data_IF_117917825758
#
_entry.id   IF_117917825758
#
_cell.length_a   1.000
_cell.length_b   1.000
_cell.length_c   1.000
_cell.angle_alpha   90.00
_cell.angle_beta   90.00
_cell.angle_gamma   90.00
#
_symmetry.space_group_name_H-M   'P 1'
#
loop_
_entity.id
_entity.type
_entity.pdbx_description
1 polymer ?
#
# COMPACT_ATOMS: atom_id res chain seq x y z
N UNK A 1 -10.01 -6.76 8.63
CA UNK A 1 -10.42 -5.14 7.92
C UNK A 1 -10.06 -4.19 8.62
N UNK A 2 -9.06 -4.46 9.78
CA UNK A 2 -8.31 -3.33 10.42
C UNK A 2 -6.91 -3.22 10.35
N UNK A 3 -6.43 -4.23 9.24
CA UNK A 3 -5.53 -4.42 8.77
C UNK A 3 -4.58 -3.39 8.56
N UNK A 4 -5.10 -2.30 7.70
CA UNK A 4 -4.62 -1.19 6.98
C UNK A 4 -4.36 -0.30 8.15
N UNK A 5 -5.42 -0.17 9.22
CA UNK A 5 -5.56 0.84 10.22
C UNK A 5 -3.77 0.69 11.60
N UNK A 6 -3.88 -0.72 11.65
CA UNK A 6 -2.41 -1.51 12.04
C UNK A 6 -1.24 -1.03 11.51
N UNK A 7 -1.09 -1.25 9.97
CA UNK A 7 0.25 -0.53 9.31
C UNK A 7 0.28 0.90 9.75
N UNK A 8 -0.70 1.95 9.71
CA UNK A 8 -0.59 3.16 9.69
C UNK A 8 -0.16 2.65 11.25
N UNK A 9 -0.62 2.37 12.23
CA UNK A 9 -0.11 2.25 13.37
C UNK A 9 0.85 2.17 14.05
N UNK A 10 1.66 1.33 13.10
CA UNK A 10 3.17 0.92 12.79
C UNK A 10 3.84 1.32 12.39
N UNK A 11 3.64 2.56 11.35
CA UNK A 11 4.34 3.89 10.95
C UNK A 11 4.36 4.36 11.78
N UNK A 12 3.60 5.36 12.49
CA UNK A 12 3.29 6.35 13.76
C UNK A 12 4.43 6.05 14.59
N UNK A 13 4.56 4.56 15.18
CA UNK A 13 5.67 4.35 16.25
C UNK A 13 6.85 4.46 15.45
N UNK A 14 6.97 4.27 14.58
CA UNK A 14 8.63 3.59 13.61
C UNK A 14 8.97 4.90 13.23
N UNK A 15 8.51 5.97 13.03
CA UNK A 15 8.60 7.50 12.50
C UNK A 15 9.21 8.57 13.09
N UNK A 16 10.68 8.95 12.10
CA UNK A 16 11.79 9.20 12.76
C UNK A 16 12.89 8.79 13.16
N UNK A 17 14.13 8.74 13.28
CA UNK A 17 14.87 8.52 13.94
C UNK A 17 15.42 7.78 15.28
N UNK A 18 14.37 9.11 16.42
CA UNK A 18 14.29 8.10 17.56
C UNK A 18 12.71 7.82 17.83
N UNK A 19 12.48 7.20 18.81
CA UNK A 19 11.30 6.96 19.19
C UNK A 19 10.60 7.10 19.82
N UNK A 20 9.25 8.19 19.06
CA UNK A 20 8.53 9.12 19.64
C UNK A 20 7.89 9.01 21.36
N UNK A 21 7.41 9.81 21.64
CA UNK A 21 6.18 9.76 22.64
C UNK A 21 5.13 8.74 22.47
N UNK A 22 4.68 8.48 23.48
CA UNK A 22 3.13 7.40 23.24
C UNK A 22 1.87 8.97 22.47
N UNK A 23 1.99 10.11 23.54
CA UNK A 23 1.16 11.11 23.16
C UNK A 23 2.07 11.85 21.71
N UNK A 24 3.09 11.62 21.12
CA UNK A 24 3.25 12.12 19.84
C UNK A 24 3.08 10.74 18.76
N UNK A 25 3.28 9.37 18.88
CA UNK A 25 2.23 8.73 18.37
C UNK A 25 0.66 9.37 18.08
N UNK A 26 -0.06 9.22 18.91
CA UNK A 26 -1.15 9.34 19.21
C UNK A 26 -1.70 11.08 18.53
N UNK A 27 -0.80 11.83 18.19
CA UNK A 27 -1.34 13.45 17.84
C UNK A 27 -0.63 13.34 16.34
N UNK A 28 0.33 11.87 16.41
CA UNK A 28 0.35 11.90 14.35
C UNK A 28 -0.69 10.88 14.09
N UNK A 29 -1.46 9.95 14.96
CA UNK A 29 -2.04 9.58 14.37
C UNK A 29 -3.49 10.47 14.10
N UNK A 30 -4.17 11.15 15.20
CA UNK A 30 -5.34 11.98 15.10
C UNK A 30 -4.36 13.04 13.80
N UNK A 31 -4.41 13.47 13.82
CA UNK A 31 -3.78 14.58 12.55
C UNK A 31 -3.59 14.19 11.63
N UNK A 32 -3.90 12.80 11.20
CA UNK A 32 -3.25 11.91 9.68
C UNK A 32 -5.06 11.78 9.50
N UNK A 33 -6.16 12.03 10.35
CA UNK A 33 -7.48 11.60 10.26
C UNK A 33 -7.96 10.85 10.62
N UNK A 34 -6.91 9.18 11.73
CA UNK A 34 -7.61 8.40 12.32
C UNK A 34 -8.03 8.98 13.58
N UNK A 35 -9.81 8.07 13.64
CA UNK A 35 -10.54 8.37 14.92
C UNK A 35 -10.32 8.34 15.99
N UNK A 36 -10.73 9.09 17.01
CA UNK A 36 -10.27 9.00 18.23
C UNK A 36 -9.92 7.64 19.23
N UNK A 37 -10.97 6.87 18.74
CA UNK A 37 -11.18 5.23 19.55
C UNK A 37 -10.58 4.54 18.97
N UNK A 38 -10.08 4.84 17.41
CA UNK A 38 -9.14 3.76 16.72
C UNK A 38 -7.40 4.14 17.03
N UNK A 39 -7.55 5.50 17.20
CA UNK A 39 -6.00 5.96 17.93
C UNK A 39 -5.80 5.11 19.22
N UNK A 40 -6.56 6.09 20.00
CA UNK A 40 -6.60 5.27 21.51
C UNK A 40 -6.68 4.01 21.53
N UNK A 41 -6.68 2.65 20.66
CA UNK A 41 -6.78 1.70 20.48
C UNK A 41 -5.45 1.02 20.10
N UNK A 42 -5.30 1.74 18.72
CA UNK A 42 -3.68 1.51 18.47
C UNK A 42 -2.29 1.51 19.33
N UNK A 43 -2.62 3.30 19.99
CA UNK A 43 -1.69 3.04 20.96
C UNK A 43 -1.50 2.04 22.02
N UNK A 44 -2.73 1.27 22.83
CA UNK A 44 -2.45 0.72 23.15
C UNK A 44 -2.19 -0.93 22.93
N UNK A 45 -2.72 -1.02 21.36
CA UNK A 45 -3.03 -2.87 21.29
C UNK A 45 -1.34 -3.09 20.38
N UNK A 46 -0.49 -1.95 19.55
CA UNK A 46 0.00 -2.82 19.42
C UNK A 46 1.60 -2.83 20.20
N UNK A 47 1.75 -1.67 21.20
CA UNK A 47 2.84 -2.10 21.93
C UNK A 47 2.33 -3.67 22.54
N UNK A 48 1.23 -3.55 23.20
CA UNK A 48 1.10 -4.95 23.64
C UNK A 48 1.08 -5.93 22.73
N UNK A 49 0.61 -6.08 21.81
CA UNK A 49 0.86 -7.51 20.49
C UNK A 49 2.44 -7.64 20.22
N UNK A 50 2.89 -6.83 19.88
CA UNK A 50 4.33 -6.75 20.08
C UNK A 50 4.94 -6.88 21.01
N UNK A 51 5.11 -6.55 22.13
CA UNK A 51 5.76 -7.02 23.32
C UNK A 51 5.62 -8.46 23.71
N UNK A 52 3.67 -8.92 23.86
CA UNK A 52 3.74 -10.28 23.93
C UNK A 52 4.61 -11.73 23.04
N UNK A 53 5.00 -10.84 21.64
CA UNK A 53 5.86 -11.62 21.02
C UNK A 53 7.10 -12.03 21.44
N UNK A 54 7.49 -10.81 21.92
CA UNK A 54 9.07 -10.65 22.77
C UNK A 54 9.43 -11.09 24.01
N UNK A 55 7.62 -11.88 24.36
CA UNK A 55 7.55 -12.23 26.14
C UNK A 55 8.14 -13.98 26.14
N UNK A 56 8.45 -14.40 24.94
CA UNK A 56 8.44 -15.70 24.77
C UNK A 56 8.66 -16.53 26.50
N UNK A 57 7.68 -18.01 26.43
CA UNK A 57 7.51 -18.74 28.21
C UNK A 57 7.42 -17.74 29.24
N UNK A 58 7.27 -16.26 29.16
CA UNK A 58 6.27 -15.94 30.39
C UNK A 58 4.25 -16.10 30.23
N UNK A 59 3.94 -16.49 31.27
CA UNK A 59 2.53 -16.43 31.55
C UNK A 59 1.46 -15.59 31.07
N UNK A 60 1.09 -15.01 30.22
CA UNK A 60 0.07 -13.52 30.28
C UNK A 60 -1.64 -13.92 30.51
N UNK A 61 -2.00 -12.87 30.74
CA UNK A 61 -3.68 -12.89 31.20
C UNK A 61 -4.09 -12.52 29.35
N UNK A 62 -5.23 -13.37 29.03
CA UNK A 62 -5.82 -13.15 27.68
C UNK A 62 -6.81 -12.42 27.80
N UNK A 63 -7.20 -11.38 28.57
CA UNK A 63 -8.02 -10.13 29.22
C UNK A 63 -6.93 -9.16 29.55
N UNK A 64 -8.32 -7.59 29.37
CA UNK A 64 -7.81 -6.19 30.13
C UNK A 64 -8.78 -5.79 30.62
N UNK A 65 -8.48 -5.18 31.71
CA UNK A 65 -9.12 -3.96 32.35
C UNK A 65 -9.40 -3.17 31.56
N UNK A 66 -10.44 -2.87 31.68
CA UNK A 66 -11.09 -1.43 30.49
C UNK A 66 -12.30 -0.70 31.65
N UNK A 67 -11.33 -0.08 32.30
CA UNK A 67 -11.91 0.76 33.48
C UNK A 67 -11.73 -0.77 34.70
N UNK A 68 -13.57 -0.99 35.55
CA UNK A 68 -13.90 -1.74 36.37
C UNK A 68 -14.26 -3.00 35.30
N UNK A 69 -14.60 -2.93 33.84
CA UNK A 69 -15.14 -3.91 32.95
C UNK A 69 -13.48 -5.11 32.47
N UNK A 70 -13.75 -6.17 33.28
CA UNK A 70 -13.00 -7.28 32.06
C UNK A 70 -13.16 -7.83 30.86
N UNK A 71 -12.51 -7.54 30.37
CA UNK A 71 -12.49 -7.95 28.68
C UNK A 71 -11.19 -8.99 28.11
N UNK A 72 -11.89 -9.71 27.12
CA UNK A 72 -11.00 -10.43 26.03
C UNK A 72 -10.39 -9.56 25.37
N UNK A 73 -8.98 -9.94 25.17
CA UNK A 73 -8.23 -9.52 23.73
C UNK A 73 -8.25 -10.04 22.20
N UNK A 74 -8.61 -11.28 22.53
CA UNK A 74 -9.22 -12.05 21.34
C UNK A 74 -10.14 -11.73 20.80
N UNK A 75 -11.21 -11.00 21.28
CA UNK A 75 -12.81 -10.19 21.04
C UNK A 75 -12.67 -8.64 20.56
N UNK A 76 -11.54 -7.96 20.65
CA UNK A 76 -10.87 -7.05 20.12
C UNK A 76 -10.47 -7.03 18.97
N UNK A 77 -11.30 -6.63 17.51
CA UNK A 77 -10.38 -6.47 15.68
C UNK A 77 -9.41 -5.90 16.05
N UNK A 78 -9.26 -4.58 16.77
CA UNK A 78 -7.46 -3.61 16.20
C UNK A 78 -6.68 -4.74 16.88
N UNK A 79 -6.98 -5.30 18.53
CA UNK A 79 -5.78 -6.42 19.02
C UNK A 79 -5.76 -7.52 17.75
N UNK A 80 -6.62 -8.64 17.19
CA UNK A 80 -6.02 -9.23 16.78
C UNK A 80 -5.43 -8.93 15.37
N UNK A 81 -6.00 -7.75 14.63
CA UNK A 81 -5.10 -7.75 13.58
C UNK A 81 -3.65 -6.99 13.79
N UNK A 82 -3.50 -6.52 15.27
CA UNK A 82 -2.30 -6.14 16.15
C UNK A 82 -1.00 -7.63 16.25
N UNK A 83 -1.74 -8.25 16.60
CA UNK A 83 -1.16 -9.81 16.66
C UNK A 83 -0.88 -10.11 15.25
N UNK A 84 -1.33 -10.21 14.38
CA UNK A 84 -1.32 -10.75 13.15
C UNK A 84 -0.06 -10.32 12.27
N UNK A 85 0.10 -8.87 12.37
CA UNK A 85 0.92 -7.74 12.10
C UNK A 85 2.15 -8.16 12.87
N UNK A 86 1.96 -8.29 14.21
CA UNK A 86 3.42 -8.68 15.00
C UNK A 86 4.55 -9.52 14.72
N UNK A 87 3.05 -10.61 14.29
CA UNK A 87 3.68 -11.98 14.11
C UNK A 87 4.79 -12.27 12.62
N UNK A 88 4.50 -10.98 11.97
CA UNK A 88 5.43 -11.15 10.37
C UNK A 88 6.42 -9.88 10.62
N UNK A 89 6.67 -8.78 11.98
CA UNK A 89 7.34 -7.72 12.19
C UNK A 89 8.75 -8.02 12.11
N UNK A 90 9.67 -6.84 10.97
CA UNK A 90 10.88 -7.34 11.61
C UNK A 90 11.50 -6.55 12.51
N UNK A 91 12.65 -6.79 12.72
CA UNK A 91 13.41 -6.83 14.07
C UNK A 91 13.39 -5.27 14.47
N UNK A 92 13.15 -4.48 14.18
CA UNK A 92 13.68 -2.58 14.19
C UNK A 92 12.23 -2.59 14.30
N UNK A 93 11.35 -2.81 14.01
CA UNK A 93 10.29 -2.89 14.60
C UNK A 93 9.77 -3.49 15.48
N UNK A 94 9.89 -4.51 15.97
CA UNK A 94 9.60 -5.18 17.25
C UNK A 94 10.49 -4.31 18.31
N UNK A 95 11.90 -4.02 18.15
CA UNK A 95 12.33 -3.09 19.13
C UNK A 95 12.15 -2.07 19.63
N UNK A 96 11.43 -1.10 18.31
CA UNK A 96 10.56 0.49 18.59
C UNK A 96 9.27 0.10 19.36
N UNK A 97 8.58 -0.81 18.61
CA UNK A 97 7.06 -1.26 19.29
C UNK A 97 7.07 -1.62 20.47
N UNK A 98 7.78 -2.95 21.10
CA UNK A 98 7.93 -3.42 21.74
C UNK A 98 8.25 -2.68 22.97
N UNK A 99 9.07 -1.83 23.21
CA UNK A 99 9.56 -1.04 24.53
C UNK A 99 8.31 -0.30 24.84
N UNK A 100 7.36 0.21 24.42
CA UNK A 100 6.47 0.98 25.14
C UNK A 100 5.37 -0.27 25.83
N UNK A 101 5.64 -1.55 25.78
CA UNK A 101 4.80 -2.61 26.31
C UNK A 101 4.98 -2.34 27.89
N UNK A 102 4.36 -1.88 29.14
CA UNK A 102 4.37 -2.19 30.18
C UNK A 102 4.49 -3.44 30.68
N UNK A 103 3.99 -4.58 30.10
CA UNK A 103 4.76 -5.90 29.91
C UNK A 103 5.76 -6.69 30.17
N UNK A 104 6.60 -6.01 28.90
CA UNK A 104 7.92 -5.92 28.36
C UNK A 104 8.69 -5.56 29.68
N UNK A 105 8.32 -3.51 30.23
CA UNK A 105 9.17 -3.28 31.16
C UNK A 105 9.07 -4.04 32.35
N UNK A 106 7.82 -4.56 33.02
CA UNK A 106 7.65 -5.56 34.18
C UNK A 106 8.14 -6.44 34.31
N UNK A 107 8.33 -7.48 33.04
CA UNK A 107 9.12 -8.77 32.87
C UNK A 107 10.62 -8.35 33.08
N UNK A 108 11.26 -7.73 32.34
CA UNK A 108 12.60 -6.65 32.42
C UNK A 108 12.95 -6.51 33.55
N UNK A 109 12.11 -5.69 34.20
CA UNK A 109 12.77 -5.36 35.33
C UNK A 109 12.61 -6.91 36.61
N UNK A 110 11.48 -7.78 36.73
CA UNK A 110 11.50 -9.32 37.33
C UNK A 110 12.64 -9.78 36.57
N UNK A 111 12.96 -10.10 35.33
CA UNK A 111 14.21 -10.71 35.48
C UNK A 111 15.64 -10.33 36.04
N UNK A 112 15.56 -8.74 35.59
CA UNK A 112 16.93 -8.35 36.00
C UNK A 112 17.28 -8.83 37.71
N UNK A 113 15.85 -8.36 38.50
CA UNK A 113 15.95 -8.66 40.18
C UNK A 113 15.84 -10.63 40.26
N UNK A 114 16.23 -11.09 39.12
CA UNK A 114 16.75 -12.81 39.38
C UNK A 114 15.64 -13.87 39.20
N UNK A 115 14.45 -12.91 39.11
CA UNK A 115 12.85 -13.89 38.87
C UNK A 115 13.09 -15.24 37.42
N UNK A 116 12.93 -16.30 37.39
CA UNK A 116 12.96 -17.32 36.31
C UNK A 116 11.93 -16.79 35.36
N UNK A 117 12.45 -16.64 34.20
CA UNK A 117 11.35 -16.34 32.87
C UNK A 117 9.83 -17.33 32.79
N UNK A 118 9.96 -18.52 33.10
CA UNK A 118 9.02 -19.57 32.80
C UNK A 118 8.41 -19.64 34.33
N UNK A 119 8.79 -19.21 35.31
CA UNK A 119 7.57 -18.66 36.69
C UNK A 119 7.08 -17.30 36.13
N UNK A 120 7.50 -16.29 35.43
CA UNK A 120 6.63 -15.33 35.69
C UNK A 120 5.30 -15.25 34.88
N UNK A 121 4.22 -15.03 36.25
CA UNK A 121 2.56 -15.05 35.59
C UNK A 121 2.27 -13.35 35.50
N UNK A 122 1.73 -12.56 34.24
CA UNK A 122 1.35 -11.41 34.10
C UNK A 122 -0.13 -11.54 34.31
N UNK A 123 -0.44 -10.82 35.21
CA UNK A 123 -2.10 -10.89 35.46
C UNK A 123 -2.83 -9.92 33.98
N UNK A 124 -3.89 -9.42 34.11
CA UNK A 124 -4.43 -8.84 33.32
C UNK A 124 -4.41 -6.69 33.15
N UNK A 125 -3.57 -6.45 31.82
CA UNK A 125 -3.40 -5.11 31.82
C UNK A 125 -4.51 -4.23 31.97
N UNK A 126 -4.19 -3.48 32.91
CA UNK A 126 -5.18 -1.87 33.33
C UNK A 126 -5.05 -1.27 32.34
N UNK A 127 -5.84 -0.64 32.03
CA UNK A 127 -5.85 0.80 31.18
C UNK A 127 -6.29 1.95 32.27
N UNK A 128 -5.51 2.90 32.16
CA UNK A 128 -6.14 3.93 33.15
C UNK A 128 -7.26 4.37 32.95
N UNK A 129 -7.24 4.70 31.75
CA UNK A 129 -9.04 5.12 30.74
C UNK A 129 -9.29 4.64 29.81
N UNK A 130 -10.58 3.74 30.37
CA UNK A 130 -11.28 3.13 29.34
C UNK A 130 -11.54 3.65 28.48
N UNK A 131 -11.65 2.46 27.26
CA UNK A 131 -11.36 2.41 25.87
C UNK A 131 -12.68 3.11 24.86
N UNK A 132 -12.58 4.22 24.53
CA UNK A 132 -13.68 4.76 23.58
C UNK A 132 -14.79 3.11 22.74
N UNK A 133 -16.23 3.44 22.74
CA UNK A 133 -16.69 2.23 22.26
C UNK A 133 -15.93 2.03 20.26
N UNK A 134 -15.95 0.81 20.08
CA UNK A 134 -15.86 0.86 18.59
C UNK A 134 -16.73 1.55 17.92
N UNK A 135 -16.16 2.54 17.03
CA UNK A 135 -17.34 3.10 16.12
C UNK A 135 -17.46 2.24 15.16
N UNK A 136 -18.25 3.07 14.27
CA UNK A 136 -18.83 2.49 12.74
C UNK A 136 -17.69 3.15 11.97
N UNK A 137 -17.81 2.05 10.56
CA UNK A 137 -16.36 1.73 9.68
C UNK A 137 -14.90 1.97 9.91
N UNK A 138 -14.49 2.61 9.14
CA UNK A 138 -12.65 1.71 9.27
C UNK A 138 -12.07 2.98 10.20
N UNK A 139 -12.83 4.19 10.79
CA UNK A 139 -11.90 4.95 11.87
C UNK A 139 -11.03 5.79 11.71
N UNK A 140 -11.16 6.48 10.05
CA UNK A 140 -10.52 6.78 9.01
C UNK A 140 -9.56 6.52 8.27
N UNK A 141 -8.84 5.30 8.00
CA UNK A 141 -8.37 4.64 7.43
C UNK A 141 -9.04 3.25 6.62
N UNK A 142 -9.68 3.61 5.55
CA UNK A 142 -10.69 2.29 4.41
C UNK A 142 -9.39 1.45 3.93
N UNK A 143 -9.90 0.48 4.21
CA UNK A 143 -9.20 -0.89 3.21
C UNK A 143 -9.13 -0.67 1.64
N UNK A 144 -7.97 -0.75 0.86
CA UNK A 144 -7.96 -0.26 -0.12
C UNK A 144 -8.90 -1.46 -0.96
N UNK A 145 -8.23 -2.69 -0.33
CA UNK A 145 -8.68 -3.94 -0.96
C UNK A 145 -10.80 -4.06 -1.08
N UNK A 146 -11.41 -3.42 0.35
CA UNK A 146 -12.71 -3.72 0.70
C UNK A 146 -12.73 -2.40 -0.58
N UNK A 147 -12.38 -1.20 -1.01
CA UNK A 147 -12.55 0.02 -1.83
C UNK A 147 -12.73 -0.92 -3.47
N UNK A 148 -11.39 -1.35 -3.41
CA UNK A 148 -11.25 -1.81 -5.00
C UNK A 148 -12.07 -2.81 -5.64
N UNK A 149 -12.94 -3.69 -4.11
CA UNK A 149 -13.36 -4.63 -4.55
C UNK A 149 -15.12 -4.06 -5.18
N UNK A 150 -15.36 -2.79 -4.29
CA UNK A 150 -16.42 -2.33 -4.36
C UNK A 150 -16.07 -1.87 -5.50
N UNK A 151 -15.43 -0.97 -5.77
CA UNK A 151 -15.26 -0.08 -7.43
C UNK A 151 -15.37 -0.86 -8.48
N UNK A 152 -14.54 -2.21 -8.31
CA UNK A 152 -14.80 -3.09 -9.86
C UNK A 152 -16.59 -3.54 -9.88
N UNK A 153 -17.16 -3.55 -9.00
CA UNK A 153 -18.19 -4.41 -8.82
C UNK A 153 -19.00 -3.14 -9.46
N UNK A 154 -18.93 -2.16 -9.09
CA UNK A 154 -19.88 -0.71 -10.09
C UNK A 154 -19.67 -0.55 -11.48
N UNK A 155 -18.26 -1.28 -12.09
CA UNK A 155 -17.83 -1.52 -13.34
C UNK A 155 -18.53 -3.13 -14.09
N UNK A 156 -19.22 -3.31 -13.10
CA UNK A 156 -19.66 -4.91 -13.66
C UNK A 156 -18.59 -5.90 -13.74
N UNK A 157 -17.68 -5.70 -12.75
CA UNK A 157 -16.95 -7.35 -12.33
C UNK A 157 -16.71 -7.21 -11.24
N UNK A 158 -17.84 -7.97 -10.80
CA UNK A 158 -18.32 -8.24 -8.93
C UNK A 158 -16.93 -9.15 -8.36
N UNK A 159 -16.08 -8.53 -8.01
CA UNK A 159 -14.91 -9.45 -7.39
C UNK A 159 -15.25 -9.71 -6.05
N UNK A 160 -15.12 -11.51 -5.72
CA UNK A 160 -15.64 -11.81 -4.38
C UNK A 160 -14.86 -10.66 -3.44
N UNK A 161 -15.35 -11.31 -1.95
CA UNK A 161 -14.78 -10.76 -0.74
C UNK A 161 -13.17 -11.68 -0.45
N UNK A 162 -12.90 -12.55 -1.30
CA UNK A 162 -11.73 -13.31 -1.42
C UNK A 162 -10.78 -12.75 -2.43
N UNK A 163 -11.02 -11.50 -3.07
CA UNK A 163 -10.21 -10.79 -4.00
C UNK A 163 -10.25 -11.82 -4.60
N UNK A 164 -11.24 -12.86 -5.68
CA UNK A 164 -10.95 -13.88 -7.08
C UNK A 164 -12.21 -13.28 -7.84
N UNK A 165 -11.64 -14.01 -9.23
CA UNK A 165 -12.81 -13.74 -10.38
C UNK A 165 -11.99 -15.08 -11.27
N UNK A 166 -12.85 -16.05 -11.34
CA UNK A 166 -12.62 -17.00 -12.44
C UNK A 166 -11.15 -17.33 -11.92
N UNK A 167 -9.95 -17.31 -12.90
CA UNK A 167 -8.45 -17.69 -12.65
C UNK A 167 -8.20 -16.31 -12.44
N UNK A 168 -8.59 -15.27 -12.00
CA UNK A 168 -7.82 -13.96 -11.39
C UNK A 168 -7.94 -14.06 -10.07
N UNK A 169 -6.76 -13.47 -9.38
CA UNK A 169 -6.33 -13.17 -7.86
C UNK A 169 -6.14 -11.87 -8.15
N UNK A 170 -6.56 -11.07 -7.31
CA UNK A 170 -6.35 -9.39 -6.64
C UNK A 170 -5.80 -9.30 -5.65
N UNK A 171 -5.06 -7.93 -5.30
CA UNK A 171 -4.93 -7.47 -3.82
C UNK A 171 -4.40 -6.50 -4.20
N UNK A 172 -5.19 -5.60 -3.16
CA UNK A 172 -4.79 -4.18 -2.65
C UNK A 172 -4.19 -3.56 -1.34
N UNK A 173 -2.77 -3.78 -1.22
CA UNK A 173 -2.15 -4.06 -0.21
C UNK A 173 -1.59 -2.37 0.36
N UNK A 174 -1.83 -1.80 1.60
CA UNK A 174 -1.28 -0.45 1.94
C UNK A 174 0.17 -0.61 2.63
N UNK A 175 0.84 0.01 2.00
CA UNK A 175 2.06 0.82 2.54
C UNK A 175 2.09 2.00 3.11
N UNK A 176 2.60 2.47 4.51
CA UNK A 176 2.15 3.91 4.63
C UNK A 176 4.02 4.38 4.93
N UNK A 177 4.42 5.02 4.01
CA UNK A 177 5.66 5.44 3.99
C UNK A 177 5.74 6.44 4.95
N UNK A 178 6.99 6.78 5.47
CA UNK A 178 7.08 8.24 6.20
C UNK A 178 6.74 9.68 5.66
N UNK A 179 5.81 10.03 6.69
CA UNK A 179 5.51 11.68 6.29
C UNK A 179 6.85 12.76 5.40
N UNK A 180 6.05 13.42 4.33
CA UNK A 180 6.72 14.04 4.21
C UNK A 180 6.98 15.62 5.00
N UNK A 181 5.97 15.80 5.37
CA UNK A 181 5.76 17.22 6.63
C UNK A 181 4.78 16.56 7.72
N UNK A 182 4.57 17.23 8.99
CA UNK A 182 3.67 16.91 10.01
C UNK A 182 2.54 16.76 9.64
N UNK A 183 1.69 17.92 8.58
CA UNK A 183 0.16 17.94 8.11
C UNK A 183 0.01 16.90 6.90
N UNK A 184 1.14 16.09 7.03
CA UNK A 184 0.24 15.25 4.97
C UNK A 184 0.49 13.89 5.40
N UNK A 185 0.20 12.90 5.05
CA UNK A 185 0.19 11.35 5.00
C UNK A 185 0.80 10.63 3.31
N UNK A 186 1.23 9.64 3.84
CA UNK A 186 1.77 9.46 2.25
C UNK A 186 1.27 7.89 2.56
N UNK A 187 0.34 7.61 1.42
CA UNK A 187 -0.51 6.43 1.15
C UNK A 187 -0.07 5.93 0.04
N UNK A 188 1.11 4.99 -0.22
CA UNK A 188 1.09 4.27 -1.32
C UNK A 188 0.21 2.36 -0.94
N UNK A 189 -0.21 2.57 -2.36
CA UNK A 189 -1.43 1.07 -2.25
C UNK A 189 -0.61 0.64 -3.52
N UNK A 190 -0.27 -0.61 -2.97
CA UNK A 190 0.01 -1.50 -3.86
C UNK A 190 -1.15 -2.59 -4.96
N UNK A 191 -1.78 -2.27 -6.00
CA UNK A 191 -2.15 -3.09 -6.91
C UNK A 191 -1.81 -4.45 -7.56
N UNK A 192 -2.23 -5.45 -7.11
CA UNK A 192 -1.73 -6.74 -8.09
C UNK A 192 -3.02 -7.69 -8.54
N UNK A 193 -2.53 -8.33 -9.97
CA UNK A 193 -3.11 -9.03 -10.18
C UNK A 193 -2.72 -10.31 -10.94
N UNK A 194 -2.97 -11.30 -10.56
CA UNK A 194 -2.42 -12.73 -10.82
C UNK A 194 -3.59 -12.93 -12.00
N UNK A 195 -2.93 -13.87 -13.22
CA UNK A 195 -3.96 -13.98 -14.20
C UNK A 195 -2.85 -15.18 -15.20
N UNK A 196 -3.88 -16.46 -15.44
CA UNK A 196 -3.05 -17.01 -16.41
C UNK A 196 -2.33 -16.66 -17.80
N UNK A 197 -3.20 -15.28 -18.11
CA UNK A 197 -2.88 -14.60 -19.63
C UNK A 197 -1.32 -14.16 -19.49
N UNK A 198 -0.84 -13.74 -18.31
CA UNK A 198 0.05 -13.13 -18.15
C UNK A 198 1.64 -13.59 -18.35
N UNK A 199 2.22 -12.94 -18.74
CA UNK A 199 3.88 -13.60 -18.88
C UNK A 199 4.78 -13.82 -18.08
N UNK A 200 3.86 -13.23 -16.60
CA UNK A 200 4.49 -13.40 -15.28
C UNK A 200 3.83 -13.62 -14.58
N UNK A 201 3.21 -14.47 -13.51
CA UNK A 201 2.79 -14.68 -12.03
C UNK A 201 2.95 -13.02 -11.38
N UNK A 202 1.98 -12.40 -11.52
CA UNK A 202 1.63 -11.03 -10.76
C UNK A 202 2.38 -10.05 -11.74
N UNK A 203 1.43 -8.71 -11.99
CA UNK A 203 1.18 -8.00 -12.33
C UNK A 203 0.95 -6.99 -11.09
N UNK A 204 2.08 -6.10 -10.87
CA UNK A 204 2.13 -5.25 -9.66
C UNK A 204 2.42 -3.67 -10.00
N UNK A 205 1.06 -3.16 -9.63
CA UNK A 205 1.40 -1.52 -9.49
C UNK A 205 0.97 -1.08 -7.55
N UNK A 206 2.05 -0.21 -8.50
CA UNK A 206 2.60 0.89 -7.39
C UNK A 206 1.70 2.33 -7.11
N UNK A 207 0.72 2.84 -6.43
CA UNK A 207 0.10 4.42 -6.46
C UNK A 207 0.02 4.98 -5.43
N UNK A 208 0.62 6.18 -5.45
CA UNK A 208 1.01 6.33 -4.19
C UNK A 208 0.45 8.17 -4.16
N UNK A 209 -0.40 8.74 -3.12
CA UNK A 209 -1.26 9.54 -2.86
C UNK A 209 -0.69 10.13 -1.61
N UNK A 210 -0.62 11.71 -1.73
CA UNK A 210 0.18 12.33 -0.56
C UNK A 210 -0.97 13.61 -0.21
N UNK A 211 -1.80 13.54 1.17
CA UNK A 211 -3.16 14.03 1.46
C UNK A 211 -2.74 14.63 3.20
N UNK A 212 -3.43 15.36 3.82
CA UNK A 212 -3.77 15.83 5.00
C UNK A 212 -3.64 14.53 5.58
N UNK A 213 -4.95 13.56 5.08
CA UNK A 213 -5.77 12.40 5.91
C UNK A 213 -5.69 11.14 5.18
N UNK A 214 -5.39 10.05 6.28
CA UNK A 214 -5.52 8.96 5.58
C UNK A 214 -6.17 8.14 4.63
N UNK A 215 -7.36 8.81 4.57
CA UNK A 215 -8.58 8.62 3.88
C UNK A 215 -8.37 8.97 2.66
N UNK A 216 -8.33 10.79 2.68
CA UNK A 216 -7.99 11.54 1.38
C UNK A 216 -6.64 10.80 0.57
N UNK A 217 -5.64 10.67 1.35
CA UNK A 217 -4.37 9.74 0.68
C UNK A 217 -5.01 8.71 -0.32
N UNK A 218 -5.67 7.70 0.64
CA UNK A 218 -5.57 5.83 0.07
C UNK A 218 -6.25 6.54 -1.46
N UNK A 219 -7.87 7.20 -1.25
CA UNK A 219 -9.20 7.91 -2.51
C UNK A 219 -8.08 8.10 -3.80
N UNK A 220 -6.95 8.67 -3.00
CA UNK A 220 -6.41 9.56 -4.28
C UNK A 220 -5.24 8.29 -4.86
N UNK A 221 -5.08 7.70 -4.13
CA UNK A 221 -4.38 6.29 -5.24
C UNK A 221 -5.26 5.57 -5.88
N UNK A 222 -6.31 5.13 -5.34
CA UNK A 222 -7.11 4.39 -6.24
C UNK A 222 -7.88 5.62 -7.50
N UNK A 223 -8.00 6.88 -7.37
CA UNK A 223 -8.37 7.36 -8.44
C UNK A 223 -6.98 7.50 -9.43
N UNK A 224 -5.96 7.52 -8.94
CA UNK A 224 -4.70 7.26 -9.91
C UNK A 224 -5.20 5.88 -10.27
N UNK A 225 -5.05 4.70 -9.89
CA UNK A 225 -5.30 3.61 -10.18
C UNK A 225 -6.23 3.31 -11.21
N UNK A 226 -7.63 3.75 -10.51
CA UNK A 226 -8.55 3.74 -12.15
C UNK A 226 -8.17 4.18 -13.22
N UNK A 227 -7.59 5.56 -13.10
CA UNK A 227 -7.60 6.21 -14.93
C UNK A 227 -6.22 5.29 -15.30
N UNK A 228 -5.15 5.09 -14.88
CA UNK A 228 -4.34 4.91 -15.57
C UNK A 228 -4.05 3.28 -15.54
N UNK A 229 -4.97 2.34 -14.90
CA UNK A 229 -4.13 1.45 -14.85
C UNK A 229 -5.48 -0.10 -14.81
N UNK A 230 -6.51 0.14 -14.29
CA UNK A 230 -7.58 -0.35 -14.21
C UNK A 230 -8.32 -0.52 -15.24
N UNK A 231 -8.73 0.12 -15.94
CA UNK A 231 -9.05 0.45 -17.56
C UNK A 231 -8.83 -0.81 -18.23
N UNK A 232 -7.34 -0.42 -18.31
CA UNK A 232 -6.85 -1.31 -19.37
C UNK A 232 -6.80 -2.86 -18.32
N UNK A 233 -6.49 -2.71 -17.79
CA UNK A 233 -6.40 -3.92 -16.90
C UNK A 233 -7.59 -5.06 -16.83
N UNK A 234 -8.65 -4.84 -16.79
CA UNK A 234 -10.27 -5.23 -17.24
C UNK A 234 -9.76 -5.90 -18.44
N UNK A 235 -9.82 -4.97 -19.63
CA UNK A 235 -10.03 -4.93 -21.03
C UNK A 235 -8.98 -6.16 -21.44
N UNK A 236 -8.25 -6.21 -20.71
CA UNK A 236 -6.97 -7.00 -21.10
C UNK A 236 -6.81 -8.11 -20.40
N UNK A 237 -7.45 -8.29 -18.97
CA UNK A 237 -7.22 -9.77 -18.46
C UNK A 237 -8.80 -10.69 -18.37
N UNK A 238 -9.75 -9.27 -18.34
CA UNK A 238 -11.04 -10.07 -17.54
C UNK A 238 -11.85 -9.30 -18.40
N UNK A 239 -12.79 -8.78 -19.27
CA UNK A 239 -13.72 -8.56 -19.99
C UNK A 239 -13.47 -7.29 -20.79
N UNK A 240 -13.14 -7.51 -22.29
CA UNK A 240 -12.92 -6.23 -23.07
C UNK A 240 -13.48 -5.66 -23.52
N UNK A 241 -15.10 -5.30 -22.94
CA UNK A 241 -15.71 -5.01 -23.22
C UNK A 241 -16.33 -4.10 -21.75
N UNK A 242 -16.09 -4.73 -20.71
CA UNK A 242 -16.23 -3.42 -19.52
C UNK A 242 -15.64 -2.27 -19.53
N UNK A 243 -14.78 -2.05 -20.01
CA UNK A 243 -13.85 -0.94 -20.03
C UNK A 243 -13.41 -0.35 -21.67
N UNK A 244 -14.14 -0.66 -22.80
CA UNK A 244 -14.02 -0.51 -24.21
C UNK A 244 -13.91 1.46 -24.15
N UNK A 245 -14.79 1.77 -23.72
CA UNK A 245 -14.87 3.58 -23.82
C UNK A 245 -13.45 3.99 -23.09
N UNK A 246 -13.14 3.78 -22.04
CA UNK A 246 -11.83 3.97 -21.13
C UNK A 246 -10.72 3.67 -21.82
N UNK A 247 -10.50 2.68 -22.22
CA UNK A 247 -8.99 2.24 -22.83
C UNK A 247 -8.84 2.47 -24.72
N UNK A 248 -7.89 2.74 -24.67
CA UNK A 248 -6.82 3.11 -26.26
C UNK A 248 -6.66 1.61 -26.90
N UNK A 249 -6.94 1.37 -28.10
CA UNK A 249 -6.41 -0.11 -28.24
C UNK A 249 -6.13 0.47 -29.82
N UNK A 250 -4.73 -0.52 -29.83
CA UNK A 250 -3.95 0.48 -31.31
C UNK A 250 -3.00 -1.04 -31.72
N UNK A 251 -3.31 -1.55 -32.56
CA UNK A 251 -2.06 -2.86 -32.80
C UNK A 251 -0.55 -2.11 -33.06
N UNK A 252 0.30 -3.42 -32.85
CA UNK A 252 1.46 -3.13 -32.58
C UNK A 252 2.45 -4.13 -33.28
N UNK A 253 3.00 -4.00 -34.00
CA UNK A 253 3.84 -4.80 -34.84
C UNK A 253 5.38 -5.32 -34.02
N UNK A 254 5.55 -6.69 -33.48
CA UNK A 254 6.65 -7.09 -32.65
C UNK A 254 7.32 -8.17 -33.31
N UNK A 255 8.76 -8.12 -33.78
CA UNK A 255 9.05 -9.53 -34.08
C UNK A 255 8.83 -11.11 -33.58
N UNK A 256 7.64 -11.16 -32.63
CA UNK A 256 7.15 -12.19 -31.92
C UNK A 256 5.98 -12.04 -32.25
N UNK A 257 5.72 -11.22 -33.30
CA UNK A 257 4.13 -11.01 -33.51
C UNK A 257 3.33 -9.89 -33.48
N UNK A 258 2.02 -9.77 -34.09
CA UNK A 258 1.26 -8.82 -33.26
C UNK A 258 0.46 -8.69 -32.09
N UNK A 259 0.69 -7.62 -31.62
CA UNK A 259 -0.19 -7.05 -30.27
C UNK A 259 -1.23 -6.21 -30.46
N UNK A 260 -2.23 -5.83 -29.62
CA UNK A 260 -2.83 -5.23 -29.28
C UNK A 260 -2.19 -4.18 -28.31
N UNK A 261 -2.65 -2.77 -28.08
CA UNK A 261 -2.06 -2.13 -27.16
C UNK A 261 -2.66 -1.34 -26.42
N UNK A 262 -3.01 -1.57 -25.54
CA UNK A 262 -4.53 -1.40 -25.05
C UNK A 262 -4.08 -0.60 -23.14
N UNK A 263 -3.74 0.95 -23.87
CA UNK A 263 -3.43 2.26 -23.46
C UNK A 263 -4.15 2.72 -22.33
N UNK A 264 -3.86 3.39 -20.98
CA UNK A 264 -4.44 3.77 -19.87
C UNK A 264 -4.15 5.42 -19.86
N UNK A 265 -5.40 6.18 -19.36
CA UNK A 265 -4.56 7.27 -19.24
C UNK A 265 -3.32 7.72 -18.91
N UNK A 266 -2.53 8.93 -19.27
CA UNK A 266 -1.54 9.36 -18.75
C UNK A 266 -2.28 10.12 -17.27
N UNK A 267 -1.13 10.21 -16.63
CA UNK A 267 -1.06 10.84 -15.05
C UNK A 267 0.06 11.75 -14.84
N UNK A 268 -0.74 12.72 -14.72
CA UNK A 268 0.54 13.70 -14.35
C UNK A 268 0.27 14.11 -13.03
N UNK A 269 1.65 14.44 -12.41
CA UNK A 269 1.82 14.19 -11.10
C UNK A 269 3.06 15.70 -10.56
N UNK A 270 2.19 16.56 -9.87
CA UNK A 270 2.96 17.40 -8.91
C UNK A 270 3.35 18.97 -10.05
N UNK A 271 2.74 18.90 -11.32
CA UNK A 271 2.74 20.12 -12.23
C UNK A 271 1.36 21.12 -11.66
N UNK A 272 1.49 22.50 -11.95
CA UNK A 272 -0.13 22.55 -11.99
C UNK A 272 -0.21 23.43 -13.34
N UNK A 273 0.68 23.12 -14.24
CA UNK A 273 0.48 23.46 -15.84
C UNK A 273 0.02 22.51 -16.45
N UNK A 274 -0.45 22.34 -17.52
CA UNK A 274 -0.38 21.66 -18.52
C UNK A 274 0.75 20.76 -19.04
N UNK A 275 0.40 19.24 -18.73
CA UNK A 275 1.35 18.82 -19.07
C UNK A 275 1.32 17.81 -20.26
N UNK A 276 2.13 18.41 -21.54
CA UNK A 276 2.31 17.68 -22.61
C UNK A 276 2.17 16.17 -22.87
N UNK A 277 1.55 15.87 -24.00
CA UNK A 277 1.62 14.31 -24.45
C UNK A 277 2.56 13.67 -24.10
N UNK A 278 3.04 12.63 -23.37
CA UNK A 278 3.41 11.65 -23.23
C UNK A 278 4.01 10.35 -24.52
N UNK A 279 3.14 10.93 -25.49
CA UNK A 279 3.10 9.38 -26.56
C UNK A 279 4.61 9.94 -27.11
N UNK A 280 5.24 10.76 -27.32
CA UNK A 280 6.63 11.18 -28.10
C UNK A 280 7.49 10.05 -27.14
N UNK A 281 7.50 10.33 -26.00
CA UNK A 281 8.40 8.93 -25.46
C UNK A 281 8.45 7.75 -25.59
N UNK A 282 6.87 7.10 -25.14
CA UNK A 282 6.04 5.85 -25.42
C UNK A 282 6.37 5.55 -26.94
N UNK A 283 6.05 6.03 -27.91
CA UNK A 283 6.74 5.60 -28.69
C UNK A 283 8.47 4.87 -29.09
N UNK A 284 9.62 6.00 -28.36
CA UNK A 284 10.58 4.95 -28.37
C UNK A 284 10.83 4.62 -27.60
N UNK A 285 9.42 4.16 -26.72
CA UNK A 285 9.73 2.69 -25.93
C UNK A 285 9.76 1.60 -26.57
N UNK A 286 8.15 1.91 -27.39
CA UNK A 286 7.86 0.59 -28.32
C UNK A 286 8.72 0.73 -29.09
N UNK A 287 9.50 1.12 -29.99
CA UNK A 287 10.47 1.02 -30.75
C UNK A 287 11.84 -0.17 -29.98
N UNK A 288 12.74 0.51 -28.86
CA UNK A 288 13.43 -0.09 -28.42
C UNK A 288 12.58 -1.71 -27.54
N UNK A 289 11.56 -1.58 -27.19
CA UNK A 289 10.75 -3.20 -27.12
C UNK A 289 10.58 -4.00 -28.10
N UNK A 290 11.25 -3.79 -29.69
CA UNK A 290 11.22 -4.68 -30.76
C UNK A 290 12.53 -5.41 -30.79
N UNK A 291 13.41 -5.19 -29.83
CA UNK A 291 14.74 -5.87 -29.26
C UNK A 291 14.78 -6.83 -28.48
N UNK A 292 13.49 -6.92 -27.50
CA UNK A 292 12.67 -7.60 -26.48
C UNK A 292 12.45 -8.91 -26.73
N UNK A 293 12.93 -10.00 -26.49
CA UNK A 293 11.84 -11.22 -26.82
C UNK A 293 10.50 -11.47 -26.65
N UNK A 294 9.59 -10.94 -26.75
CA UNK A 294 8.13 -11.29 -25.68
C UNK A 294 7.70 -12.50 -26.22
N UNK A 295 7.49 -12.78 -25.31
CA UNK A 295 6.09 -14.09 -25.38
C UNK A 295 4.95 -14.09 -26.25
N UNK A 296 3.83 -15.31 -26.30
CA UNK A 296 2.63 -14.94 -26.79
C UNK A 296 1.78 -15.04 -25.73
N UNK A 297 2.34 -14.21 -24.43
CA UNK A 297 1.22 -13.87 -23.45
C UNK A 297 1.37 -12.24 -23.45
N UNK A 298 0.40 -12.00 -22.00
CA UNK A 298 0.16 -10.72 -22.34
C UNK A 298 0.85 -9.85 -20.93
N UNK A 299 1.39 -8.95 -21.81
CA UNK A 299 2.73 -8.30 -21.07
C UNK A 299 2.10 -7.15 -21.03
N UNK A 300 2.39 -6.58 -19.70
CA UNK A 300 2.90 -5.04 -18.89
C UNK A 300 3.84 -4.44 -19.05
N UNK A 301 3.51 -2.99 -19.66
CA UNK A 301 4.83 -2.46 -19.50
C UNK A 301 4.18 -0.87 -19.08
N UNK A 302 5.47 -0.36 -18.64
CA UNK A 302 5.00 0.71 -17.85
C UNK A 302 5.87 1.79 -17.22
N UNK A 303 5.81 3.18 -17.77
CA UNK A 303 6.92 3.98 -17.10
C UNK A 303 6.31 5.49 -16.20
N UNK A 304 7.32 5.86 -15.44
CA UNK A 304 7.21 6.82 -14.26
C UNK A 304 8.69 8.04 -14.36
N UNK A 305 8.37 8.91 -15.03
CA UNK A 305 9.31 9.55 -15.55
C UNK A 305 9.26 11.26 -14.24
N UNK A 306 10.29 11.18 -13.50
CA UNK A 306 10.25 12.68 -12.41
C UNK A 306 10.94 13.87 -13.22
N UNK A 307 10.57 14.91 -13.03
CA UNK A 307 11.91 16.03 -13.12
C UNK A 307 11.49 17.30 -11.98
N UNK A 308 12.83 18.07 -12.06
CA UNK A 308 12.49 19.11 -11.09
C UNK A 308 13.77 20.13 -12.33
N UNK A 309 12.88 21.51 -12.87
CA UNK A 309 13.39 22.64 -13.20
C UNK A 309 14.20 21.85 -14.61
N UNK A 310 13.24 21.20 -15.59
CA UNK A 310 13.89 20.29 -17.00
C UNK A 310 14.92 19.45 -16.35
N UNK A 311 15.38 19.26 -14.96
CA UNK A 311 16.42 18.09 -14.41
C UNK A 311 15.31 16.79 -14.23
N UNK A 312 15.83 16.09 -14.61
CA UNK A 312 15.24 14.61 -14.03
C UNK A 312 15.82 13.85 -12.72
N UNK A 313 15.39 13.66 -12.14
CA UNK A 313 14.92 13.47 -10.69
C UNK A 313 14.87 11.93 -10.44
N UNK A 314 13.99 11.02 -11.61
CA UNK A 314 14.08 9.50 -11.71
C UNK A 314 13.40 9.25 -12.80
N UNK A 315 13.76 8.30 -13.44
CA UNK A 315 12.85 7.56 -14.19
C UNK A 315 12.88 5.66 -13.73
N UNK A 316 11.68 4.94 -14.05
CA UNK A 316 11.39 3.98 -13.63
C UNK A 316 10.60 3.63 -14.84
N UNK A 317 10.99 2.45 -15.59
CA UNK A 317 10.61 1.19 -16.82
C UNK A 317 10.51 0.40 -16.33
N UNK A 318 9.22 -0.27 -16.34
CA UNK A 318 9.44 -1.71 -15.88
C UNK A 318 8.52 -2.56 -16.91
N UNK A 319 8.80 -4.04 -17.49
CA UNK A 319 8.04 -4.57 -18.36
C UNK A 319 7.60 -5.78 -17.31
N UNK A 320 6.78 -6.40 -17.57
CA UNK A 320 6.03 -7.35 -16.45
C UNK A 320 6.57 -7.34 -15.59
N UNK A 321 6.64 -6.01 -14.98
CA UNK A 321 6.55 -6.07 -12.97
C UNK A 321 8.37 -5.54 -12.76
N UNK A 322 9.62 -5.89 -13.97
CA UNK A 322 10.68 -6.29 -13.28
C UNK A 322 11.47 -4.91 -13.84
N UNK A 323 12.00 -4.58 -13.56
CA UNK A 323 12.59 -3.16 -13.92
C UNK A 323 13.72 -3.15 -15.35
N UNK A 324 13.19 -2.66 -16.86
CA UNK A 324 13.74 -2.53 -17.86
C UNK A 324 14.53 -1.58 -18.22
N UNK A 325 16.21 -2.24 -18.31
CA UNK A 325 17.04 -1.07 -18.13
C UNK A 325 17.08 -0.32 -19.93
N UNK A 326 16.77 -1.06 -20.49
CA UNK A 326 16.74 0.00 -22.23
C UNK A 326 15.59 0.94 -22.07
N UNK A 327 14.61 0.59 -21.52
CA UNK A 327 13.58 1.63 -21.49
C UNK A 327 13.93 2.53 -20.11
N UNK A 328 14.60 2.25 -19.56
CA UNK A 328 15.22 3.48 -18.60
C UNK A 328 16.48 4.18 -19.12
N UNK A 329 17.05 3.67 -19.61
CA UNK A 329 17.87 4.70 -20.88
C UNK A 329 17.57 5.51 -22.00
N UNK A 330 16.22 4.76 -22.52
CA UNK A 330 15.44 5.69 -23.73
C UNK A 330 14.69 6.80 -22.60
N UNK A 331 14.08 6.87 -21.41
CA UNK A 331 13.68 7.71 -21.24
C UNK A 331 14.55 8.37 -20.20
N UNK A 332 16.04 8.27 -19.88
CA UNK A 332 16.61 9.03 -19.36
C UNK A 332 17.18 10.11 -20.64
N UNK A 333 17.04 9.64 -21.86
CA UNK A 333 17.64 10.39 -22.92
C UNK A 333 16.08 11.73 -23.61
N UNK A 334 15.14 11.12 -22.84
CA UNK A 334 13.93 12.01 -23.42
C UNK A 334 14.11 12.96 -22.62
N UNK A 335 13.41 14.34 -23.48
CA UNK A 335 13.69 15.76 -23.06
C UNK A 335 12.65 16.15 -21.65
N UNK A 336 12.86 16.46 -20.79
CA UNK A 336 11.48 16.90 -19.59
C UNK A 336 10.10 17.38 -20.55
N UNK A 337 9.34 17.08 -19.58
CA UNK A 337 7.92 17.54 -20.69
C UNK A 337 7.87 19.11 -20.25
N UNK A 338 8.17 19.65 -19.17
CA UNK A 338 8.41 21.08 -18.95
C UNK A 338 9.54 21.48 -18.82
N UNK A 339 10.14 22.84 -18.57
CA UNK A 339 10.95 23.91 -18.35
C UNK A 339 11.24 23.69 -16.83
N UNK A 340 10.38 24.39 -16.44
CA UNK A 340 10.17 24.71 -15.00
C UNK A 340 9.28 24.10 -13.85
N UNK A 341 9.79 24.01 -13.08
CA UNK A 341 8.82 23.25 -11.98
C UNK A 341 8.83 21.95 -11.17
N UNK A 342 8.05 21.40 -10.93
CA UNK A 342 7.86 19.92 -10.24
C UNK A 342 7.27 19.17 -11.89
N UNK A 343 7.58 18.22 -11.94
CA UNK A 343 6.66 17.29 -13.24
C UNK A 343 6.92 15.64 -13.24
N UNK A 344 5.87 15.19 -13.21
CA UNK A 344 5.98 13.52 -12.82
C UNK A 344 4.63 13.26 -14.15
N UNK A 345 5.24 12.43 -15.02
CA UNK A 345 4.54 11.21 -15.69
C UNK A 345 4.64 9.95 -15.50
N UNK A 346 3.19 9.26 -15.21
CA UNK A 346 3.34 7.98 -15.70
C UNK A 346 2.40 7.59 -16.44
N UNK A 347 2.41 6.59 -17.23
CA UNK A 347 2.02 5.92 -18.16
C UNK A 347 1.41 4.21 -18.38
N UNK A 348 0.40 3.41 -18.31
CA UNK A 348 0.61 2.04 -17.87
C UNK A 348 -0.30 1.66 -19.33
N UNK A 349 0.66 0.61 -19.76
CA UNK A 349 -0.25 -0.38 -20.98
C UNK A 349 0.08 -1.50 -20.66
N UNK A 350 -1.23 -2.52 -21.76
CA UNK A 350 -0.74 -4.27 -21.39
C UNK A 350 -0.36 -4.23 -23.47
N UNK A 351 0.44 -5.11 -23.96
CA UNK A 351 0.18 -5.58 -24.98
C UNK A 351 -0.57 -7.01 -24.83
N UNK A 352 -1.36 -6.96 -25.37
CA UNK A 352 -2.19 -8.37 -25.46
C UNK A 352 -1.86 -8.93 -26.97
N UNK A 353 -1.59 -10.57 -26.91
CA UNK A 353 -1.70 -10.88 -28.56
C UNK A 353 -2.74 -10.67 -29.05
N UNK A 354 -2.51 -10.25 -30.57
CA UNK A 354 -3.28 -10.43 -31.39
C UNK A 354 -3.66 -11.49 -31.88
N UNK A 355 -5.19 -11.67 -32.17
CA UNK A 355 -5.45 -13.26 -32.92
C UNK A 355 -5.41 -13.78 -33.84
#
# INVERSE_FOLDING_TARGET
MFDEAVVVGVTAFCEGAQAPSGDEVKARLLSGGVEPWLAERLTYFLPLAFGRRVLGGVQVDETFLDGETRRRLDRDPVFRAAVARAAIAGEAEIARIAGYSSEVAVVSQALQGGAEQGKLRLGPVSLDNGLPPIGNGSGGVPSPASVFAHWMAAYGVPIGEDLKLGDAEFRATLAAPPRPTPELVVAQVNFAVNHPALARPWMVESCVGVAPTWKEAIFLTLAMFERAVAYPMIAALIDRKAAAEHVAVERYRHPAGEFELLLGAQVDLFATEPVPSAEPLFDQLLVALQDVPLSRAVHALRFFTAYQDGRMLTNEVFLDGEPWEAGMTVAAAAPAPLATGPVGVRVFAFLVPAG
#
